data_IF_963036269156
#
_entry.id   IF_963036269156
#
_cell.length_a   1.000
_cell.length_b   1.000
_cell.length_c   1.000
_cell.angle_alpha   90.00
_cell.angle_beta   90.00
_cell.angle_gamma   90.00
#
_symmetry.space_group_name_H-M   'P 1'
#
loop_
_entity.id
_entity.type
_entity.pdbx_description
1 polymer ?
#
# COMPACT_ATOMS: atom_id res chain seq x y z
N UNK A 1 2.91 35.63 22.04
CA UNK A 1 4.14 35.20 22.10
C UNK A 1 4.11 34.13 23.25
N UNK A 2 4.10 32.93 23.00
CA UNK A 2 4.82 31.90 23.60
C UNK A 2 4.65 30.64 22.86
N UNK A 3 6.40 30.61 22.18
CA UNK A 3 6.61 28.91 21.44
C UNK A 3 6.43 27.93 22.31
N UNK A 4 5.60 27.49 21.76
CA UNK A 4 5.73 25.71 22.62
C UNK A 4 6.80 24.91 21.51
N UNK A 5 7.99 24.43 22.21
CA UNK A 5 8.94 23.41 21.95
C UNK A 5 8.56 22.23 21.75
N UNK A 6 8.40 21.49 20.32
CA UNK A 6 8.16 20.33 20.80
C UNK A 6 9.81 18.92 20.86
N UNK A 7 9.16 18.90 21.84
CA UNK A 7 10.50 18.07 22.59
C UNK A 7 10.56 16.45 21.45
N UNK A 8 11.69 16.22 20.34
CA UNK A 8 11.71 14.66 19.74
C UNK A 8 12.64 13.99 20.65
N UNK A 9 11.88 13.04 21.29
CA UNK A 9 12.67 11.86 21.80
C UNK A 9 13.19 10.56 21.11
N UNK A 10 14.38 10.83 20.99
CA UNK A 10 15.41 10.41 19.79
C UNK A 10 15.85 8.76 21.49
N UNK A 11 14.84 7.89 20.65
CA UNK A 11 15.15 6.67 21.87
C UNK A 11 16.82 6.06 21.09
N UNK A 12 17.62 6.51 21.52
CA UNK A 12 19.23 5.63 21.76
C UNK A 12 19.04 3.97 21.92
N UNK A 13 18.75 3.43 21.27
CA UNK A 13 19.22 1.59 21.56
C UNK A 13 20.70 1.56 22.13
N UNK A 14 21.16 1.50 22.98
CA UNK A 14 22.97 1.35 23.23
C UNK A 14 22.46 -0.61 23.75
N UNK A 15 23.32 -1.39 22.48
CA UNK A 15 24.01 -2.36 22.60
C UNK A 15 25.04 -2.26 23.17
N UNK A 16 25.19 -3.25 24.50
CA UNK A 16 26.34 -3.21 25.49
C UNK A 16 26.92 -4.80 24.64
N UNK A 17 27.81 -4.89 23.99
CA UNK A 17 28.73 -5.84 23.82
C UNK A 17 29.41 -6.76 24.97
N UNK A 18 28.93 -7.42 25.76
CA UNK A 18 30.00 -8.36 26.62
C UNK A 18 30.34 -9.42 25.84
N UNK A 19 32.10 -8.79 25.75
CA UNK A 19 32.92 -10.17 25.14
C UNK A 19 33.28 -11.35 26.59
N UNK A 20 32.63 -11.90 26.13
CA UNK A 20 33.28 -13.27 26.58
C UNK A 20 33.34 -14.49 26.23
N UNK A 21 34.91 -15.06 25.88
CA UNK A 21 35.65 -16.20 24.83
C UNK A 21 35.02 -17.35 25.38
N UNK A 22 34.77 -18.33 24.11
CA UNK A 22 34.13 -19.18 24.30
C UNK A 22 33.96 -19.77 22.82
N UNK A 23 34.93 -20.15 21.87
CA UNK A 23 34.72 -20.53 20.65
C UNK A 23 33.75 -21.90 20.05
N UNK A 24 32.63 -21.41 20.01
CA UNK A 24 31.72 -22.38 19.44
C UNK A 24 31.71 -21.01 18.13
N UNK A 25 31.55 -21.64 16.93
CA UNK A 25 31.73 -21.33 15.60
C UNK A 25 30.01 -21.14 15.87
N UNK A 26 29.24 -19.39 15.32
CA UNK A 26 28.07 -19.48 15.24
C UNK A 26 27.27 -19.84 14.60
N UNK A 27 26.13 -20.05 14.59
CA UNK A 27 25.50 -21.56 13.65
C UNK A 27 25.37 -20.61 12.40
N UNK A 28 25.25 -20.80 11.43
CA UNK A 28 25.72 -19.89 10.42
C UNK A 28 24.03 -19.61 9.98
N UNK A 29 23.61 -18.51 9.94
CA UNK A 29 22.41 -17.34 9.52
C UNK A 29 22.09 -17.93 8.44
N UNK A 30 21.11 -18.72 8.46
CA UNK A 30 20.42 -19.28 6.68
C UNK A 30 20.63 -17.82 6.00
N UNK A 31 20.95 -18.06 4.76
CA UNK A 31 21.22 -17.05 3.81
C UNK A 31 19.60 -16.08 3.74
N UNK A 32 19.10 -14.77 4.04
CA UNK A 32 18.22 -14.49 3.81
C UNK A 32 17.00 -15.12 2.73
N UNK A 33 16.06 -15.17 2.91
CA UNK A 33 15.27 -15.69 1.89
C UNK A 33 15.09 -14.70 0.87
N UNK A 34 14.98 -14.93 -0.69
CA UNK A 34 14.78 -13.81 -1.46
C UNK A 34 13.65 -13.70 -2.19
N UNK A 35 12.26 -12.90 -2.68
CA UNK A 35 11.54 -13.26 -2.95
C UNK A 35 11.11 -12.55 -3.89
N UNK A 36 10.29 -13.03 -5.18
CA UNK A 36 10.31 -12.21 -6.15
C UNK A 36 9.05 -11.70 -6.42
N UNK A 37 8.97 -10.50 -6.00
CA UNK A 37 8.07 -9.63 -6.07
C UNK A 37 6.78 -9.18 -7.07
N UNK A 38 7.36 -9.29 -8.18
CA UNK A 38 7.14 -9.06 -9.37
C UNK A 38 6.26 -10.10 -9.77
N UNK A 39 7.26 -11.53 -9.09
CA UNK A 39 5.98 -12.65 -9.48
C UNK A 39 4.73 -13.11 -8.96
N UNK A 40 5.08 -12.72 -7.46
CA UNK A 40 3.89 -12.25 -6.41
C UNK A 40 3.20 -11.68 -6.46
N UNK A 41 3.02 -9.95 -7.30
CA UNK A 41 1.96 -9.50 -7.70
C UNK A 41 1.43 -9.74 -8.83
N UNK A 42 2.36 -10.56 -10.27
CA UNK A 42 1.49 -11.60 -11.21
C UNK A 42 0.52 -12.36 -10.46
N UNK A 43 0.85 -13.09 -9.73
CA UNK A 43 -0.02 -13.97 -8.93
C UNK A 43 -1.26 -13.78 -8.59
N UNK A 44 -1.15 -12.50 -7.97
CA UNK A 44 -2.21 -11.54 -7.05
C UNK A 44 -3.16 -10.85 -8.26
N UNK A 45 -2.61 -10.57 -9.45
CA UNK A 45 -3.30 -10.13 -10.46
C UNK A 45 -4.11 -11.15 -11.01
N UNK A 46 -3.31 -12.37 -11.02
CA UNK A 46 -4.02 -13.05 -12.08
C UNK A 46 -5.20 -14.46 -11.43
N UNK A 47 -5.02 -14.46 -10.06
CA UNK A 47 -6.31 -15.22 -9.01
C UNK A 47 -6.75 -13.97 -8.30
N UNK A 48 -6.59 -12.83 -8.49
CA UNK A 48 -7.48 -12.28 -7.38
C UNK A 48 -7.08 -12.40 -6.10
N UNK A 49 -7.64 -11.51 -5.20
CA UNK A 49 -7.63 -11.39 -3.30
C UNK A 49 -8.61 -10.76 -2.61
N UNK A 50 -9.30 -11.58 -1.45
CA UNK A 50 -10.60 -11.60 -0.88
C UNK A 50 -9.85 -11.40 0.58
N UNK A 51 -10.51 -10.86 1.39
CA UNK A 51 -10.34 -10.67 3.02
C UNK A 51 -11.66 -10.04 3.68
N UNK A 52 -12.13 -10.48 4.80
CA UNK A 52 -13.03 -9.77 5.81
C UNK A 52 -12.09 -8.76 6.49
N UNK A 53 -12.36 -7.82 6.56
CA UNK A 53 -11.80 -6.52 7.07
C UNK A 53 -12.00 -5.69 8.36
N UNK A 54 -11.75 -5.21 9.08
CA UNK A 54 -11.99 -4.17 10.04
C UNK A 54 -11.57 -2.99 10.15
N UNK A 55 -12.46 -1.71 10.23
CA UNK A 55 -12.36 -0.46 10.11
C UNK A 55 -12.28 0.22 11.02
N UNK A 56 -11.08 1.38 11.32
CA UNK A 56 -10.98 2.22 12.16
C UNK A 56 -10.83 3.36 12.10
N UNK A 57 -10.86 4.87 12.23
CA UNK A 57 -10.36 5.61 12.14
C UNK A 57 -11.04 7.14 12.33
N UNK A 58 -10.85 8.14 12.17
CA UNK A 58 -11.25 9.71 12.37
C UNK A 58 -11.43 10.50 10.99
N UNK A 59 -12.41 11.38 11.13
CA UNK A 59 -12.87 11.97 10.18
C UNK A 59 -13.59 13.32 11.01
N UNK A 60 -12.51 14.03 10.27
CA UNK A 60 -12.81 15.85 10.42
C UNK A 60 -13.73 16.67 9.54
N UNK A 61 -14.59 16.90 9.94
CA UNK A 61 -15.73 18.03 9.23
C UNK A 61 -15.91 19.06 10.52
N UNK A 62 -15.78 20.30 9.28
CA UNK A 62 -15.93 21.84 10.09
C UNK A 62 -14.80 21.93 11.42
N UNK A 63 -14.03 20.99 11.82
CA UNK A 63 -12.97 21.42 12.54
C UNK A 63 -13.53 20.31 13.74
N UNK A 64 -14.14 19.45 13.76
CA UNK A 64 -14.83 18.27 14.96
C UNK A 64 -14.01 17.12 14.20
N UNK A 65 -13.19 16.25 15.27
CA UNK A 65 -13.04 14.83 15.17
C UNK A 65 -14.06 14.07 15.59
N UNK A 66 -14.42 13.01 14.29
CA UNK A 66 -15.08 11.80 15.37
C UNK A 66 -14.55 10.78 14.73
N UNK A 67 -14.68 10.16 15.76
CA UNK A 67 -14.04 8.15 15.23
C UNK A 67 -15.13 7.46 14.99
N UNK A 68 -14.62 6.56 13.98
CA UNK A 68 -15.79 5.53 13.49
C UNK A 68 -14.76 4.44 13.63
N UNK A 69 -15.61 3.12 13.91
CA UNK A 69 -15.36 1.77 13.75
C UNK A 69 -16.30 1.17 12.74
N UNK A 70 -15.96 -0.18 12.27
CA UNK A 70 -16.46 -0.67 11.32
C UNK A 70 -16.13 -2.39 10.98
N UNK A 71 -17.00 -2.69 10.04
CA UNK A 71 -16.32 -3.84 9.30
C UNK A 71 -16.92 -4.15 7.85
N UNK A 72 -16.11 -4.81 7.02
CA UNK A 72 -16.49 -4.97 5.70
C UNK A 72 -15.86 -6.32 5.02
N UNK A 73 -16.08 -6.47 3.59
CA UNK A 73 -15.09 -7.33 2.84
C UNK A 73 -13.91 -5.97 1.83
N UNK A 74 -13.04 -6.89 1.52
CA UNK A 74 -12.00 -6.14 0.64
C UNK A 74 -11.93 -7.22 -0.41
N UNK A 75 -12.34 -7.17 -1.95
CA UNK A 75 -12.49 -7.86 -3.20
C UNK A 75 -11.44 -7.48 -3.98
N UNK A 76 -10.67 -8.44 -4.77
CA UNK A 76 -10.11 -7.77 -5.66
C UNK A 76 -10.11 -9.23 -6.83
N UNK A 77 -11.28 -8.92 -7.35
CA UNK A 77 -11.10 -10.36 -8.34
C UNK A 77 -10.23 -10.31 -9.21
N UNK A 78 -9.38 -11.42 -10.24
CA UNK A 78 -9.04 -12.10 -11.03
C UNK A 78 -8.90 -10.99 -12.31
N UNK A 79 -7.77 -10.23 -12.60
CA UNK A 79 -8.11 -9.49 -14.23
C UNK A 79 -8.38 -10.15 -15.19
N UNK A 80 -9.10 -9.05 -16.25
CA UNK A 80 -9.38 -9.11 -16.91
C UNK A 80 -8.98 -8.19 -18.40
N UNK A 81 -8.94 -9.19 -19.23
CA UNK A 81 -8.69 -8.18 -20.56
C UNK A 81 -9.26 -6.83 -20.94
N UNK A 82 -8.74 -5.72 -20.86
CA UNK A 82 -8.65 -4.80 -21.06
C UNK A 82 -8.04 -3.87 -22.18
N UNK A 83 -8.51 -2.37 -22.39
CA UNK A 83 -7.79 -1.23 -22.99
C UNK A 83 -7.54 -0.65 -21.73
N UNK A 84 -6.60 0.22 -21.92
CA UNK A 84 -5.99 1.41 -21.17
C UNK A 84 -4.88 2.50 -21.63
N UNK A 85 -5.23 3.73 -22.16
CA UNK A 85 -4.87 4.76 -23.43
C UNK A 85 -4.49 4.08 -24.23
N UNK A 86 -5.20 3.16 -25.05
CA UNK A 86 -4.98 2.68 -26.64
C UNK A 86 -4.32 1.73 -26.44
N UNK A 87 -3.43 1.07 -25.53
CA UNK A 87 -2.78 -0.02 -25.40
C UNK A 87 -3.54 -1.33 -24.24
N UNK A 88 -3.51 -2.21 -24.97
CA UNK A 88 -3.54 -3.62 -24.72
C UNK A 88 -3.69 -3.86 -23.02
N UNK A 89 -3.82 -4.14 -22.36
CA UNK A 89 -3.92 -4.09 -20.82
C UNK A 89 -4.78 -5.18 -20.13
N UNK A 90 -4.41 -5.90 -18.92
CA UNK A 90 -5.29 -6.29 -17.86
C UNK A 90 -5.91 -5.14 -16.85
N UNK A 91 -7.12 -5.69 -16.76
CA UNK A 91 -7.85 -4.51 -15.48
C UNK A 91 -7.96 -5.17 -14.31
N UNK A 92 -8.25 -4.59 -13.12
CA UNK A 92 -8.46 -5.28 -11.94
C UNK A 92 -9.14 -4.70 -11.01
N UNK A 93 -10.25 -4.41 -10.90
CA UNK A 93 -10.61 -3.76 -9.57
C UNK A 93 -10.85 -4.03 -8.30
N UNK A 94 -10.30 -3.19 -7.27
CA UNK A 94 -10.38 -3.60 -6.22
C UNK A 94 -11.84 -3.21 -5.60
N UNK A 95 -11.99 -3.27 -4.44
CA UNK A 95 -13.41 -2.66 -4.39
C UNK A 95 -13.24 -3.47 -2.51
N UNK A 96 -13.88 -2.07 -1.30
CA UNK A 96 -13.94 -2.33 0.17
C UNK A 96 -15.47 -1.51 -0.05
N UNK A 97 -16.54 -2.83 0.65
CA UNK A 97 -17.49 -2.32 1.31
C UNK A 97 -17.85 -3.11 1.95
N UNK A 98 -18.43 -2.18 2.99
CA UNK A 98 -19.05 -2.92 4.49
C UNK A 98 -20.01 -1.54 4.81
N UNK A 99 -19.49 -1.36 6.36
CA UNK A 99 -20.66 -0.66 7.34
C UNK A 99 -19.81 -0.17 8.27
N UNK A 100 -19.99 1.73 8.43
CA UNK A 100 -19.01 2.48 9.52
C UNK A 100 -20.46 2.95 10.51
N UNK A 101 -19.41 2.93 11.82
CA UNK A 101 -20.45 3.22 13.05
C UNK A 101 -19.66 4.10 13.67
N UNK A 102 -20.24 5.64 13.40
CA UNK A 102 -19.98 6.87 14.26
C UNK A 102 -20.89 7.60 14.68
N UNK A 103 -20.65 8.56 15.91
CA UNK A 103 -21.63 8.65 16.69
C UNK A 103 -22.61 8.02 17.28
N UNK A 104 -22.56 6.91 17.57
CA UNK A 104 -23.78 6.19 17.22
C UNK A 104 -25.04 6.10 16.05
N UNK A 105 -24.23 6.56 14.34
CA UNK A 105 -25.18 6.23 13.96
C UNK A 105 -23.92 5.28 12.84
N UNK A 106 -24.94 4.17 11.99
CA UNK A 106 -24.00 3.63 11.35
C UNK A 106 -24.78 3.96 9.64
N UNK A 107 -23.67 3.55 8.58
CA UNK A 107 -23.72 3.66 7.24
C UNK A 107 -23.22 2.79 6.81
N UNK A 108 -23.67 2.63 5.67
CA UNK A 108 -23.26 1.48 4.99
C UNK A 108 -21.93 2.47 3.74
N UNK A 109 -20.79 1.75 3.11
CA UNK A 109 -19.97 2.41 2.47
C UNK A 109 -19.33 1.27 1.48
N UNK A 110 -19.07 2.34 0.10
CA UNK A 110 -18.50 1.42 -1.19
C UNK A 110 -17.42 2.35 -1.62
N UNK A 111 -16.12 1.66 -2.05
CA UNK A 111 -15.41 2.32 -2.86
C UNK A 111 -14.64 1.41 -3.49
N UNK A 112 -14.86 2.13 -4.85
CA UNK A 112 -13.51 1.13 -6.06
C UNK A 112 -12.74 1.84 -6.80
N UNK A 113 -11.72 0.83 -6.70
CA UNK A 113 -10.35 1.72 -7.57
C UNK A 113 -10.28 0.40 -8.90
N UNK A 114 -10.14 0.74 -10.11
CA UNK A 114 -9.57 -0.22 -11.46
C UNK A 114 -8.34 0.34 -11.57
N UNK A 115 -7.53 -0.89 -11.52
CA UNK A 115 -5.93 -0.97 -12.03
C UNK A 115 -5.79 -1.67 -13.30
N UNK A 116 -4.81 -0.99 -14.23
CA UNK A 116 -4.49 -1.34 -15.11
C UNK A 116 -3.24 -2.13 -15.00
N UNK A 117 -2.55 -2.89 -15.61
CA UNK A 117 -1.45 -3.48 -15.84
C UNK A 117 -1.06 -4.08 -17.41
N UNK A 118 0.11 -3.85 -17.96
CA UNK A 118 0.05 -4.43 -19.34
C UNK A 118 0.20 -5.73 -19.29
N UNK A 119 -0.77 -6.33 -20.31
CA UNK A 119 -1.16 -7.47 -20.78
C UNK A 119 0.49 -8.60 -21.16
N UNK A 120 1.35 -7.42 -21.60
CA UNK A 120 2.86 -8.33 -22.13
C UNK A 120 3.83 -8.97 -20.84
N UNK A 121 3.89 -7.97 -19.51
CA UNK A 121 4.74 -7.83 -18.52
C UNK A 121 4.27 -8.01 -16.73
N UNK A 122 2.94 -7.60 -16.96
CA UNK A 122 2.23 -6.96 -16.34
C UNK A 122 2.94 -5.48 -15.26
N UNK A 123 3.20 -4.92 -15.92
CA UNK A 123 3.58 -2.96 -15.63
C UNK A 123 2.46 -2.74 -14.92
N UNK A 124 2.41 -2.26 -14.05
CA UNK A 124 1.09 -1.29 -13.58
C UNK A 124 1.06 -0.13 -14.87
N UNK A 125 0.33 0.09 -14.77
CA UNK A 125 0.19 1.59 -15.98
C UNK A 125 -0.54 3.02 -15.28
N UNK A 126 -1.22 1.99 -14.64
CA UNK A 126 -2.72 3.44 -13.61
C UNK A 126 -3.91 3.01 -13.20
N UNK A 127 -4.02 3.99 -12.70
CA UNK A 127 -5.39 3.51 -11.72
C UNK A 127 -6.85 4.43 -12.57
N UNK A 128 -7.95 4.17 -12.15
CA UNK A 128 -8.89 4.94 -12.32
C UNK A 128 -10.11 4.71 -11.14
N UNK A 129 -10.66 5.70 -10.54
CA UNK A 129 -11.86 6.06 -9.73
C UNK A 129 -12.81 6.68 -9.97
N UNK A 130 -13.78 6.49 -8.87
CA UNK A 130 -15.25 7.81 -9.48
C UNK A 130 -14.58 8.76 -9.92
N UNK A 131 -13.46 9.56 -9.25
CA UNK A 131 -12.83 10.69 -9.10
C UNK A 131 -11.64 11.21 -9.67
N UNK A 132 -10.84 10.50 -10.19
CA UNK A 132 -9.65 10.11 -10.79
C UNK A 132 -9.12 8.92 -12.00
N UNK A 133 -8.60 10.03 -12.74
CA UNK A 133 -7.87 9.10 -13.87
C UNK A 133 -6.55 9.17 -13.79
N UNK A 134 -5.51 8.03 -12.98
CA UNK A 134 -4.03 7.98 -12.94
C UNK A 134 -3.26 7.67 -13.76
N UNK A 135 -2.59 7.95 -14.49
CA UNK A 135 -1.72 7.46 -15.34
C UNK A 135 -0.04 7.54 -15.20
N UNK A 136 0.49 6.35 -14.67
CA UNK A 136 2.09 5.72 -15.23
C UNK A 136 3.05 6.98 -15.63
N UNK A 137 4.30 7.86 -15.33
CA UNK A 137 4.55 8.65 -16.25
C UNK A 137 5.55 7.83 -17.47
N UNK A 138 6.18 6.03 -16.19
CA UNK A 138 6.39 4.89 -17.52
C UNK A 138 5.83 3.62 -16.58
N UNK A 139 6.07 2.65 -16.95
CA UNK A 139 5.57 1.34 -16.69
C UNK A 139 6.50 1.31 -15.39
N UNK A 140 5.42 0.52 -14.48
CA UNK A 140 6.22 0.45 -13.28
C UNK A 140 6.02 -1.20 -12.73
N UNK A 141 7.48 -1.62 -12.82
CA UNK A 141 7.69 -3.00 -12.55
C UNK A 141 8.04 -2.82 -11.00
N UNK A 142 7.75 -3.88 -9.80
CA UNK A 142 7.73 -4.19 -8.82
C UNK A 142 9.16 -5.18 -9.34
N UNK A 143 10.01 -5.31 -8.13
CA UNK A 143 11.53 -5.38 -8.14
C UNK A 143 11.30 -7.58 -8.41
N UNK A 144 11.98 -8.16 -9.00
CA UNK A 144 12.25 -9.34 -9.35
C UNK A 144 12.95 -10.46 -8.23
N UNK A 145 13.79 -9.50 -7.59
CA UNK A 145 14.48 -10.00 -6.24
C UNK A 145 14.43 -9.10 -5.13
N UNK A 146 13.65 -9.38 -3.76
CA UNK A 146 14.34 -8.55 -2.52
C UNK A 146 14.53 -9.48 -1.41
N UNK A 147 14.90 -8.86 -0.49
CA UNK A 147 15.28 -9.03 0.87
C UNK A 147 14.47 -8.91 2.07
N UNK A 148 14.41 -9.21 2.90
CA UNK A 148 14.05 -7.83 4.28
C UNK A 148 14.50 -7.08 4.51
N UNK A 149 14.30 -5.94 4.59
CA UNK A 149 15.02 -4.97 4.83
C UNK A 149 14.91 -3.74 3.04
N UNK A 150 14.75 -4.39 2.35
CA UNK A 150 14.98 -3.68 0.80
C UNK A 150 13.98 -2.99 1.29
N UNK A 151 14.19 -1.90 0.26
CA UNK A 151 12.99 -0.41 -0.27
C UNK A 151 13.39 0.46 -1.40
N UNK A 152 12.55 0.86 -1.56
CA UNK A 152 12.84 1.63 -3.07
C UNK A 152 11.76 2.38 -3.55
N UNK A 153 11.92 3.37 -5.00
CA UNK A 153 11.04 3.86 -5.32
C UNK A 153 10.65 3.36 -6.62
N UNK A 154 9.01 2.77 -6.70
CA UNK A 154 8.64 2.27 -7.55
C UNK A 154 7.97 2.73 -9.22
N UNK A 155 7.74 4.39 -8.82
CA UNK A 155 7.64 4.88 -10.17
C UNK A 155 6.25 6.41 -9.06
N UNK A 156 5.78 6.89 -10.55
CA UNK A 156 5.39 8.70 -10.65
C UNK A 156 3.91 8.11 -11.22
N UNK A 157 2.91 8.65 -11.08
CA UNK A 157 1.46 8.76 -11.24
C UNK A 157 1.31 9.84 -11.63
N UNK A 158 1.05 10.37 -13.03
CA UNK A 158 0.06 12.01 -13.50
C UNK A 158 -1.40 11.39 -12.74
N UNK A 159 -2.10 12.42 -12.22
CA UNK A 159 -3.18 12.27 -12.28
C UNK A 159 -4.24 13.58 -12.47
N UNK A 160 -5.42 12.92 -12.82
CA UNK A 160 -6.04 13.71 -13.98
C UNK A 160 -7.87 13.56 -12.94
N UNK A 161 -8.31 14.91 -13.50
CA UNK A 161 -10.37 14.21 -13.06
C UNK A 161 -10.82 13.34 -14.03
N UNK A 162 -10.14 13.10 -15.41
CA UNK A 162 -10.68 12.08 -16.39
C UNK A 162 -10.11 11.56 -17.23
N UNK A 163 -10.47 10.71 -18.37
CA UNK A 163 -9.19 9.95 -19.36
C UNK A 163 -9.22 10.98 -20.03
N UNK A 164 -9.43 12.45 -20.16
CA UNK A 164 -9.34 13.32 -21.55
C UNK A 164 -7.65 13.97 -21.23
N UNK A 165 -7.19 13.62 -19.67
CA UNK A 165 -6.35 14.34 -19.01
C UNK A 165 -6.16 16.15 -19.27
N UNK A 166 -7.29 16.64 -19.78
CA UNK A 166 -7.54 17.73 -19.63
C UNK A 166 -7.34 18.49 -18.35
N UNK A 167 -7.17 18.12 -17.64
CA UNK A 167 -7.15 18.71 -16.09
C UNK A 167 -6.55 17.99 -14.71
N UNK A 168 -5.11 18.45 -14.37
CA UNK A 168 -3.97 17.98 -13.88
C UNK A 168 -5.13 17.99 -12.24
N UNK A 169 -4.61 17.21 -11.22
CA UNK A 169 -4.31 17.02 -10.25
C UNK A 169 -3.43 17.52 -9.10
N UNK A 170 -2.47 17.18 -10.14
CA UNK A 170 -0.72 16.67 -9.37
C UNK A 170 -0.14 15.24 -9.52
N UNK A 171 0.62 14.60 -8.42
CA UNK A 171 1.18 13.51 -8.66
C UNK A 171 0.74 12.58 -7.86
N UNK A 172 1.00 10.98 -7.74
CA UNK A 172 1.17 10.40 -7.07
C UNK A 172 2.78 9.52 -6.82
N UNK A 173 3.26 9.37 -5.92
CA UNK A 173 4.87 8.66 -5.94
C UNK A 173 5.13 7.31 -5.42
N UNK A 174 4.77 6.29 -5.40
CA UNK A 174 5.33 4.99 -4.84
C UNK A 174 6.07 4.29 -4.62
N UNK A 175 5.92 3.89 -3.82
CA UNK A 175 7.37 3.31 -2.72
C UNK A 175 7.15 1.95 -2.26
N UNK A 176 8.02 1.40 -2.16
CA UNK A 176 7.83 0.12 -1.20
C UNK A 176 8.86 -0.07 -0.16
N UNK A 177 8.36 -0.55 0.99
CA UNK A 177 9.47 -1.18 2.14
C UNK A 177 9.34 -2.96 2.13
N UNK A 178 10.00 -3.37 2.55
CA UNK A 178 10.09 -5.06 2.51
C UNK A 178 10.18 -5.38 3.98
N UNK A 179 10.02 -5.54 5.03
CA UNK A 179 10.02 -6.03 6.43
C UNK A 179 10.74 -7.23 6.39
N UNK A 180 11.72 -7.28 7.88
CA UNK A 180 12.43 -8.05 8.05
C UNK A 180 11.74 -8.87 8.75
N UNK A 181 11.42 -10.32 8.06
CA UNK A 181 10.36 -11.61 9.41
C UNK A 181 10.81 -11.88 10.32
N UNK A 182 10.38 -11.87 11.44
CA UNK A 182 10.59 -12.48 12.67
C UNK A 182 11.23 -14.07 12.45
N UNK A 183 10.65 -14.66 11.55
CA UNK A 183 11.05 -16.03 11.32
C UNK A 183 11.66 -16.23 10.14
N UNK A 184 12.66 -16.57 9.90
CA UNK A 184 13.14 -16.67 8.45
C UNK A 184 12.66 -17.93 7.76
N UNK A 185 12.71 -17.57 6.63
CA UNK A 185 11.93 -18.87 5.56
C UNK A 185 10.55 -18.89 5.67
N UNK A 186 9.55 -18.10 6.15
CA UNK A 186 8.09 -18.61 6.28
C UNK A 186 7.41 -17.63 5.00
N UNK A 187 7.54 -16.33 5.27
CA UNK A 187 6.81 -14.93 4.54
C UNK A 187 7.12 -13.38 5.23
N UNK A 188 7.14 -12.72 4.82
CA UNK A 188 7.79 -11.65 4.92
C UNK A 188 6.48 -10.54 4.61
N UNK A 189 6.30 -9.64 5.60
CA UNK A 189 5.98 -7.92 4.99
C UNK A 189 6.26 -7.57 3.97
N UNK A 190 4.91 -6.59 3.29
CA UNK A 190 5.79 -5.79 1.74
C UNK A 190 4.60 -4.42 2.58
N UNK A 191 5.41 -3.34 2.93
CA UNK A 191 3.98 -2.26 2.21
C UNK A 191 4.73 -1.52 1.29
N UNK A 192 3.56 -0.92 0.71
CA UNK A 192 3.71 -0.44 -0.34
C UNK A 192 2.47 1.15 0.09
N UNK A 193 3.68 1.95 -0.53
CA UNK A 193 3.43 3.45 0.07
C UNK A 193 2.96 4.26 -1.22
N UNK A 194 2.06 4.37 -1.01
CA UNK A 194 1.58 6.08 -2.24
C UNK A 194 1.07 7.01 -1.51
N UNK A 195 2.24 8.00 -2.18
CA UNK A 195 2.34 9.84 -1.59
C UNK A 195 1.19 10.31 -2.38
N UNK A 196 0.59 11.34 -2.19
CA UNK A 196 -0.33 12.06 -2.85
C UNK A 196 -0.17 13.48 -3.07
N UNK A 197 0.42 14.16 -4.29
CA UNK A 197 0.79 15.31 -4.10
C UNK A 197 -0.53 16.26 -5.36
N UNK A 198 -0.64 17.91 -4.70
CA UNK A 198 -1.46 18.69 -5.69
C UNK A 198 -0.61 19.48 -6.69
N UNK A 199 -0.99 20.22 -7.65
CA UNK A 199 0.01 20.96 -8.62
C UNK A 199 0.56 22.02 -8.15
N UNK A 200 1.15 22.12 -6.84
CA UNK A 200 1.94 22.85 -6.13
C UNK A 200 2.90 21.94 -5.68
N UNK A 201 2.81 20.70 -5.31
CA UNK A 201 3.38 19.87 -5.04
C UNK A 201 3.63 19.76 -3.67
N UNK A 202 2.21 20.14 -2.47
CA UNK A 202 2.09 19.91 -1.20
C UNK A 202 1.09 18.44 -1.47
N UNK A 203 1.67 17.92 -0.05
CA UNK A 203 1.66 16.54 0.17
C UNK A 203 -0.09 16.63 0.66
N UNK A 204 -0.95 16.21 -0.08
CA UNK A 204 -2.33 16.03 0.03
C UNK A 204 -2.55 14.52 1.32
N UNK A 205 -2.25 13.32 0.99
CA UNK A 205 -2.44 12.25 1.38
C UNK A 205 -1.43 11.00 1.38
N UNK A 206 -1.33 10.29 2.27
CA UNK A 206 -0.58 9.13 2.31
C UNK A 206 -1.34 8.01 2.65
N UNK A 207 -1.15 6.68 1.72
CA UNK A 207 -1.41 5.79 1.71
C UNK A 207 -0.58 4.51 2.34
N UNK A 208 -1.06 3.31 2.92
CA UNK A 208 0.06 2.55 2.83
C UNK A 208 -0.17 1.12 2.62
N UNK A 209 -0.58 0.73 1.73
CA UNK A 209 -1.30 -0.88 1.90
C UNK A 209 -0.07 -2.35 2.33
N UNK A 210 -0.32 -3.06 3.62
CA UNK A 210 0.61 -3.79 3.79
C UNK A 210 -0.03 -5.26 2.94
N UNK A 211 1.10 -5.59 2.80
CA UNK A 211 0.97 -7.48 2.11
C UNK A 211 1.64 -8.62 2.82
N UNK A 212 1.37 -9.71 2.89
CA UNK A 212 2.11 -10.59 3.44
C UNK A 212 2.21 -11.54 2.31
N UNK A 213 3.43 -12.08 2.02
CA UNK A 213 4.15 -12.97 0.50
C UNK A 213 4.76 -13.94 1.69
N UNK A 214 3.97 -15.30 0.77
CA UNK A 214 4.89 -16.69 1.53
C UNK A 214 6.35 -16.41 0.53
N UNK A 215 7.38 -17.58 0.37
CA UNK A 215 8.09 -18.27 -0.10
C UNK A 215 7.76 -18.66 -1.74
N UNK A 216 6.26 -19.40 -1.48
CA UNK A 216 5.94 -19.56 -3.16
C UNK A 216 5.35 -18.07 -3.54
N UNK A 217 5.46 -17.27 -3.26
CA UNK A 217 5.09 -15.81 -4.06
C UNK A 217 3.43 -16.04 -4.04
N UNK A 218 2.90 -16.15 -2.80
CA UNK A 218 1.55 -15.88 -2.50
C UNK A 218 1.39 -14.95 -1.64
N UNK A 219 0.63 -13.69 -2.28
CA UNK A 219 0.62 -12.69 -1.85
C UNK A 219 -1.25 -12.63 -1.01
N UNK A 220 -1.23 -12.22 0.45
CA UNK A 220 -2.33 -12.23 0.76
C UNK A 220 -2.44 -10.46 1.55
N UNK A 221 -3.40 -9.72 1.50
CA UNK A 221 -3.58 -8.76 2.62
C UNK A 221 -3.71 -8.73 3.97
N UNK A 222 -2.89 -7.73 4.65
CA UNK A 222 -2.70 -7.84 5.84
C UNK A 222 -3.30 -6.33 6.75
N UNK A 223 -3.45 -5.23 5.81
CA UNK A 223 -4.12 -4.09 6.18
C UNK A 223 -3.76 -3.23 5.08
N UNK A 224 -4.18 -1.97 5.53
CA UNK A 224 -3.80 -0.89 4.77
C UNK A 224 -5.06 0.28 5.82
N UNK A 225 -3.83 1.79 5.07
CA UNK A 225 -4.19 2.87 5.93
C UNK A 225 -4.20 3.88 4.86
N UNK A 226 -4.85 5.04 5.12
CA UNK A 226 -4.97 6.62 4.74
C UNK A 226 -5.38 7.23 5.74
N UNK A 227 -4.24 8.37 5.04
CA UNK A 227 -4.09 9.83 5.91
C UNK A 227 -4.21 10.70 5.31
N UNK A 228 -4.90 11.89 5.79
CA UNK A 228 -5.17 13.49 4.86
C UNK A 228 -5.53 13.94 6.08
N UNK A 229 -5.63 15.59 5.22
CA UNK A 229 -6.10 16.66 5.98
C UNK A 229 -7.21 16.16 6.68
N UNK A 230 -8.57 15.67 6.20
CA UNK A 230 -9.80 15.34 6.79
C UNK A 230 -9.54 14.42 7.55
N UNK A 231 -8.90 13.13 7.63
CA UNK A 231 -8.62 12.41 8.86
C UNK A 231 -7.43 11.22 8.85
N UNK A 232 -8.27 10.25 9.03
CA UNK A 232 -7.36 8.77 9.20
C UNK A 232 -8.36 7.40 8.99
N UNK A 233 -7.50 6.63 7.89
CA UNK A 233 -8.62 5.08 7.59
C UNK A 233 -7.40 3.98 8.48
N UNK A 234 -7.71 3.10 8.60
CA UNK A 234 -6.97 1.72 8.94
C UNK A 234 -8.11 0.75 8.80
N UNK A 235 -7.53 -0.14 7.85
CA UNK A 235 -7.72 -1.53 7.31
C UNK A 235 -7.01 -2.25 7.81
N UNK A 236 -7.84 -3.20 8.94
CA UNK A 236 -6.92 -4.64 9.12
C UNK A 236 -7.32 -5.47 8.52
N UNK A 237 -6.95 -6.20 7.79
CA UNK A 237 -7.55 -7.72 7.16
C UNK A 237 -7.54 -9.15 8.20
N UNK A 238 -8.38 -9.56 8.17
CA UNK A 238 -8.65 -10.90 9.31
C UNK A 238 -7.93 -12.16 8.53
#
# INVERSE_FOLDING_TARGET
>A
MHGASKTYLAVCFAIFISACGGGTAAPMQPPPANFDLQAGMAKMVANGLSSNVALSGTVTVNGVSTAFTGSGTFTRPPAISATFNGTAALSQTTTVAGSVTAAGQTKSYSTSVTDYYASSDGAFLGEVSASEYDVAQAPILFPTTVVGGSSGTLGTLSRYTDSTMSVSLGTAQLSYVVMIPVDPGSSMGIAVTTKIYDTQNTLLETDVTNYTMTSSNVISLSGASAQNQSGTLTVTAD
#
